data_IF_913983517342
#
_entry.id   IF_913983517342
#
_cell.length_a   1.000
_cell.length_b   1.000
_cell.length_c   1.000
_cell.angle_alpha   90.00
_cell.angle_beta   90.00
_cell.angle_gamma   90.00
#
_symmetry.space_group_name_H-M   'P 1'
#
loop_
_entity.id
_entity.type
_entity.pdbx_description
1 polymer ?
#
# COMPACT_ATOMS: atom_id res chain seq x y z
N UNK A 1 -17.32 -6.84 -10.90
CA UNK A 1 -16.38 -6.27 -9.91
C UNK A 1 -15.73 -7.71 -9.65
N UNK A 2 -13.82 -7.73 -10.32
CA UNK A 2 -13.38 -8.50 -10.01
C UNK A 2 -12.25 -8.43 -8.54
N UNK A 3 -12.63 -8.86 -7.78
CA UNK A 3 -11.63 -8.83 -6.59
C UNK A 3 -10.39 -9.94 -6.89
N UNK A 4 -9.51 -9.72 -7.22
CA UNK A 4 -8.22 -10.55 -6.67
C UNK A 4 -7.79 -10.19 -4.92
N UNK A 5 -7.98 -11.59 -4.52
CA UNK A 5 -7.32 -11.48 -3.19
C UNK A 5 -6.22 -11.82 -2.75
N UNK A 6 -5.70 -10.63 -2.43
CA UNK A 6 -3.76 -10.63 -2.22
C UNK A 6 -3.86 -11.94 -1.37
N UNK A 7 -2.54 -12.85 -1.52
CA UNK A 7 -2.22 -13.26 -0.68
C UNK A 7 -1.37 -12.95 0.81
N UNK A 8 -1.40 -14.09 1.79
CA UNK A 8 -1.24 -13.31 2.97
C UNK A 8 0.01 -13.45 2.94
N UNK A 9 0.92 -12.15 3.59
CA UNK A 9 2.23 -11.83 4.13
C UNK A 9 2.93 -10.89 2.56
N UNK A 10 2.02 -10.99 1.44
CA UNK A 10 2.40 -10.04 0.63
C UNK A 10 2.96 -8.39 0.57
N UNK A 11 4.15 -8.44 -0.21
CA UNK A 11 4.85 -7.21 0.38
C UNK A 11 4.70 -6.11 -1.07
N UNK A 12 4.80 -4.89 -0.83
CA UNK A 12 5.13 -4.08 -1.93
C UNK A 12 6.13 -4.67 -3.38
N UNK A 13 7.40 -4.75 -2.90
CA UNK A 13 8.46 -5.32 -3.28
C UNK A 13 7.84 -6.86 -4.22
N UNK A 14 6.99 -7.58 -3.24
CA UNK A 14 6.63 -9.06 -3.99
C UNK A 14 5.36 -9.32 -4.94
N UNK A 15 4.32 -7.63 -5.07
CA UNK A 15 3.67 -7.84 -5.48
C UNK A 15 3.67 -7.18 -7.09
N UNK A 16 5.03 -6.40 -7.33
CA UNK A 16 5.67 -5.91 -8.67
C UNK A 16 5.71 -6.88 -9.40
N UNK A 17 6.25 -7.97 -9.05
CA UNK A 17 6.41 -9.26 -9.91
C UNK A 17 5.61 -10.11 -10.35
N UNK A 18 4.42 -9.70 -9.88
CA UNK A 18 3.25 -10.77 -10.08
C UNK A 18 1.88 -9.35 -10.43
N UNK A 19 2.36 -8.18 -11.46
CA UNK A 19 1.38 -7.42 -12.46
C UNK A 19 0.50 -7.73 -13.28
N UNK A 20 1.39 -8.91 -13.81
CA UNK A 20 0.83 -9.93 -15.03
C UNK A 20 -1.02 -10.48 -14.75
N UNK A 21 -0.64 -10.53 -13.47
CA UNK A 21 -2.75 -11.46 -12.95
C UNK A 21 -3.16 -10.53 -13.11
N UNK A 22 -3.03 -8.85 -12.70
CA UNK A 22 -3.80 -7.78 -12.66
C UNK A 22 -4.38 -7.56 -14.35
N UNK A 23 -3.16 -7.48 -15.55
CA UNK A 23 -3.34 -7.30 -16.47
C UNK A 23 -4.57 -7.93 -17.09
N UNK A 24 -4.37 -9.28 -16.86
CA UNK A 24 -5.23 -10.20 -17.28
C UNK A 24 -6.83 -9.77 -16.87
N UNK A 25 -7.18 -8.72 -16.14
CA UNK A 25 -8.55 -8.83 -15.75
C UNK A 25 -9.10 -7.31 -16.18
N UNK A 26 -7.68 -6.23 -16.89
CA UNK A 26 -7.98 -5.41 -17.63
C UNK A 26 -8.90 -4.47 -17.16
N UNK A 27 -8.21 -3.81 -15.31
CA UNK A 27 -9.56 -3.04 -14.94
C UNK A 27 -9.55 -1.76 -14.96
N UNK A 28 -10.35 -0.80 -15.30
CA UNK A 28 -10.41 0.68 -15.42
C UNK A 28 -9.94 0.95 -14.06
N UNK A 29 -10.27 0.30 -12.86
CA UNK A 29 -9.96 0.98 -11.19
C UNK A 29 -9.06 0.19 -10.79
N UNK A 30 -8.08 0.00 -10.48
CA UNK A 30 -7.41 -1.06 -9.58
C UNK A 30 -7.00 -0.31 -8.14
N UNK A 31 -7.51 -1.06 -6.99
CA UNK A 31 -8.08 -0.73 -5.38
C UNK A 31 -6.36 -1.39 -5.04
N UNK A 32 -5.29 -0.95 -4.36
CA UNK A 32 -4.02 -1.16 -3.76
C UNK A 32 -4.19 -1.35 -2.48
N UNK A 33 -4.59 -2.25 -1.08
CA UNK A 33 -4.13 -2.65 0.09
C UNK A 33 -2.78 -2.84 0.26
N UNK A 34 -1.92 -2.64 0.39
CA UNK A 34 -0.17 -3.18 0.48
C UNK A 34 0.22 -1.86 1.70
N UNK A 35 2.06 -2.55 2.29
CA UNK A 35 2.44 -1.80 2.69
C UNK A 35 2.35 -2.05 4.04
N UNK A 36 1.28 -2.60 4.85
CA UNK A 36 1.48 -3.01 5.99
C UNK A 36 2.41 -4.09 6.83
N UNK A 37 2.26 -5.12 5.69
CA UNK A 37 3.87 -6.24 5.93
C UNK A 37 5.06 -5.95 5.87
N UNK A 38 5.18 -4.80 5.09
CA UNK A 38 6.31 -3.73 4.80
C UNK A 38 7.04 -2.79 5.95
N UNK A 39 6.14 -2.42 6.39
CA UNK A 39 6.30 -1.76 7.84
C UNK A 39 6.77 -2.66 9.02
N UNK A 40 6.73 -4.03 9.13
CA UNK A 40 7.26 -4.91 10.03
C UNK A 40 8.92 -5.20 10.06
N UNK A 41 8.70 -5.63 8.85
CA UNK A 41 10.87 -5.15 8.27
C UNK A 41 11.78 -4.05 8.86
N UNK A 42 12.69 -4.29 8.66
CA UNK A 42 13.78 -2.63 9.00
C UNK A 42 14.05 -2.24 7.54
N UNK A 43 13.18 -2.12 6.68
CA UNK A 43 13.11 -1.05 5.49
C UNK A 43 12.89 0.05 5.80
N UNK A 44 13.00 0.87 5.55
CA UNK A 44 12.86 2.45 5.60
C UNK A 44 11.58 2.80 5.25
N UNK A 45 11.02 3.43 5.67
CA UNK A 45 9.36 4.10 4.79
C UNK A 45 9.39 4.29 3.79
N UNK A 46 10.23 5.23 3.36
CA UNK A 46 10.74 6.27 2.06
C UNK A 46 11.06 4.71 1.12
N UNK A 47 11.83 3.58 0.99
CA UNK A 47 11.66 2.51 -0.15
C UNK A 47 10.63 1.80 0.04
N UNK A 48 9.79 1.47 1.51
CA UNK A 48 8.24 0.90 1.08
C UNK A 48 7.32 2.09 -0.01
N UNK A 49 7.99 3.17 0.25
CA UNK A 49 6.93 4.42 -0.92
C UNK A 49 6.71 4.28 -2.14
N UNK A 50 8.54 4.05 -2.19
CA UNK A 50 9.05 4.09 -4.26
C UNK A 50 8.52 2.95 -4.34
N UNK A 51 8.79 1.44 -3.82
CA UNK A 51 7.85 0.17 -4.42
C UNK A 51 6.38 0.18 -4.38
N UNK A 52 5.49 0.86 -3.31
CA UNK A 52 4.48 0.91 -4.01
C UNK A 52 4.20 2.18 -5.29
N UNK A 53 5.08 3.32 -5.41
CA UNK A 53 4.99 3.85 -6.61
C UNK A 53 5.30 2.96 -7.86
N UNK A 54 6.28 2.15 -7.42
CA UNK A 54 6.46 1.40 -9.23
C UNK A 54 5.34 0.38 -9.64
N UNK A 55 4.64 -0.01 -7.98
CA UNK A 55 3.36 -0.62 -8.81
C UNK A 55 2.06 0.78 -9.22
N UNK A 56 1.84 1.32 -8.52
CA UNK A 56 1.28 2.58 -9.39
C UNK A 56 2.05 2.97 -10.82
N UNK A 57 3.05 3.27 -11.17
CA UNK A 57 3.64 2.97 -12.07
C UNK A 57 3.59 1.75 -13.26
N UNK A 58 3.61 1.12 -12.68
CA UNK A 58 3.42 -0.58 -13.37
C UNK A 58 1.75 -0.66 -14.30
N UNK A 59 0.90 -0.46 -13.12
CA UNK A 59 -0.47 -0.31 -13.43
C UNK A 59 -1.04 0.35 -13.94
N UNK A 60 -0.40 2.03 -14.28
CA UNK A 60 -1.46 3.04 -15.19
C UNK A 60 -0.15 3.00 -16.34
N UNK A 61 0.98 2.81 -16.18
CA UNK A 61 2.04 3.06 -17.16
C UNK A 61 1.88 1.86 -18.63
N UNK A 62 2.05 0.61 -18.08
CA UNK A 62 2.45 -0.35 -18.82
C UNK A 62 0.92 -1.00 -18.79
N UNK A 63 -0.24 -1.71 -17.80
CA UNK A 63 -1.15 -1.82 -17.95
C UNK A 63 -2.61 -1.00 -18.28
N UNK A 64 -2.09 -0.24 -18.25
CA UNK A 64 -2.97 0.96 -18.70
C UNK A 64 -4.40 1.30 -17.70
N UNK A 65 -4.24 0.92 -16.74
CA UNK A 65 -5.15 1.24 -15.74
C UNK A 65 -5.92 2.47 -15.49
N UNK A 66 -7.22 3.26 -15.82
CA UNK A 66 -7.51 4.52 -15.65
C UNK A 66 -7.27 5.40 -14.60
N UNK A 67 -8.14 4.60 -12.87
CA UNK A 67 -7.72 5.38 -11.36
C UNK A 67 -7.11 3.92 -11.16
N UNK A 68 -5.96 4.60 -10.22
CA UNK A 68 -5.47 3.54 -9.03
C UNK A 68 -5.73 4.32 -7.38
N UNK A 69 -5.79 3.28 -6.84
CA UNK A 69 -6.68 3.90 -5.27
C UNK A 69 -5.29 3.21 -4.70
N UNK A 70 -4.70 3.81 -3.81
CA UNK A 70 -3.86 3.23 -2.55
C UNK A 70 -4.70 3.40 -0.88
N UNK A 71 -5.15 2.44 -0.66
CA UNK A 71 -5.69 2.80 0.62
C UNK A 71 -4.76 2.74 1.42
N UNK A 72 -4.77 4.23 2.91
CA UNK A 72 -4.13 3.83 3.93
C UNK A 72 -3.47 2.81 4.31
N UNK A 73 -2.52 2.56 4.88
CA UNK A 73 -2.02 1.94 5.97
C UNK A 73 -2.52 2.25 7.23
N UNK A 74 -3.41 1.40 8.28
CA UNK A 74 -4.12 1.68 9.05
C UNK A 74 -2.93 1.07 10.62
N UNK A 75 -3.39 2.03 11.43
CA UNK A 75 -2.72 2.02 12.90
C UNK A 75 -2.96 0.63 13.11
N UNK A 76 -2.18 0.22 14.00
CA UNK A 76 -1.95 -0.91 15.11
C UNK A 76 -2.74 -0.74 16.39
N UNK A 77 -3.87 -1.44 17.12
CA UNK A 77 -4.10 -0.90 18.18
C UNK A 77 -3.54 -2.29 18.87
N UNK A 78 -3.45 -1.51 20.35
CA UNK A 78 -2.79 -2.71 21.53
C UNK A 78 -3.80 -3.95 21.24
N UNK A 79 -3.22 -4.74 21.79
CA UNK A 79 -3.83 -5.93 21.99
C UNK A 79 -4.48 -6.16 22.79
N UNK A 80 -5.61 -6.64 23.29
CA UNK A 80 -6.38 -6.53 24.61
C UNK A 80 -6.02 -7.68 25.49
N UNK A 81 -5.25 -8.42 25.23
CA UNK A 81 -5.01 -9.79 25.75
C UNK A 81 -3.25 -9.48 25.47
N UNK A 82 -2.69 -9.93 26.73
CA UNK A 82 -1.06 -9.64 26.92
C UNK A 82 -0.33 -10.20 25.70
N UNK A 83 0.74 -10.47 24.77
CA UNK A 83 1.29 -10.88 24.34
C UNK A 83 2.12 -11.55 24.37
N UNK A 84 3.15 -12.50 24.02
CA UNK A 84 4.27 -12.88 24.62
C UNK A 84 5.30 -12.09 24.02
N UNK A 85 5.20 -11.49 22.79
CA UNK A 85 6.02 -10.86 22.38
C UNK A 85 5.20 -9.58 22.34
N UNK A 86 5.91 -8.59 22.79
CA UNK A 86 5.18 -6.66 22.80
C UNK A 86 5.99 -6.15 21.35
N UNK A 87 4.57 -6.09 20.46
CA UNK A 87 5.27 -5.24 19.34
C UNK A 87 5.37 -3.74 19.84
N UNK A 88 6.31 -3.10 19.59
CA UNK A 88 6.19 -1.66 19.49
C UNK A 88 5.61 -1.22 18.70
N UNK A 89 4.27 -0.76 19.12
CA UNK A 89 3.37 -0.32 18.78
C UNK A 89 3.49 1.27 17.75
N UNK A 90 4.03 1.52 19.06
CA UNK A 90 4.55 3.67 18.79
C UNK A 90 5.21 3.67 17.29
N UNK A 91 6.25 2.76 17.63
CA UNK A 91 7.20 2.90 16.56
C UNK A 91 6.64 2.68 15.25
N UNK A 92 5.93 1.50 15.07
CA UNK A 92 5.14 1.15 13.81
C UNK A 92 4.28 2.05 13.36
N UNK A 93 3.29 2.57 14.34
CA UNK A 93 2.25 3.68 14.31
C UNK A 93 2.87 4.86 13.49
N UNK A 94 4.39 5.49 13.72
CA UNK A 94 4.36 6.87 13.89
C UNK A 94 5.40 6.03 12.66
N UNK A 95 5.85 5.13 11.80
CA UNK A 95 5.95 4.50 10.72
C UNK A 95 4.70 4.82 9.69
N UNK A 96 3.71 4.14 9.98
CA UNK A 96 2.62 4.27 9.60
C UNK A 96 2.26 6.19 9.14
N UNK A 97 1.99 6.73 10.20
CA UNK A 97 2.13 8.21 9.57
C UNK A 97 2.99 8.94 8.90
N UNK A 98 3.96 8.58 8.96
CA UNK A 98 5.34 8.85 7.99
C UNK A 98 5.03 8.64 6.41
N UNK A 99 4.30 7.01 6.58
CA UNK A 99 3.83 6.68 4.75
C UNK A 99 3.29 6.72 4.29
N UNK A 100 1.93 7.23 5.17
CA UNK A 100 0.60 7.36 4.96
C UNK A 100 0.65 8.72 4.52
N UNK A 101 1.47 9.77 5.01
CA UNK A 101 1.88 11.45 4.59
C UNK A 101 2.55 11.26 3.56
N UNK A 102 3.64 10.58 3.18
CA UNK A 102 4.71 10.57 2.43
C UNK A 102 3.87 10.24 1.00
N UNK A 103 3.31 9.21 0.71
CA UNK A 103 2.20 8.83 -0.31
C UNK A 103 1.14 9.67 -0.26
N UNK A 104 0.40 10.23 -0.13
CA UNK A 104 -0.29 11.41 0.09
C UNK A 104 0.10 12.78 -0.78
N UNK A 105 1.53 12.79 -0.52
CA UNK A 105 2.05 13.96 -1.08
C UNK A 105 2.73 13.37 -2.57
N UNK A 106 3.40 12.52 -2.62
CA UNK A 106 3.83 11.64 -3.86
C UNK A 106 2.96 11.37 -4.96
N UNK A 107 2.11 10.85 -4.40
CA UNK A 107 1.25 10.31 -5.38
C UNK A 107 0.21 11.14 -6.29
N UNK A 108 0.29 12.73 -5.09
CA UNK A 108 -0.39 13.57 -6.22
C UNK A 108 0.13 14.31 -7.15
N UNK A 109 1.71 14.37 -6.56
CA UNK A 109 2.99 15.12 -7.52
C UNK A 109 3.33 14.27 -8.80
N UNK A 110 3.23 12.94 -8.61
CA UNK A 110 3.81 11.49 -9.63
C UNK A 110 2.72 11.93 -10.76
N UNK A 111 1.51 11.05 -10.25
CA UNK A 111 0.55 10.69 -10.92
C UNK A 111 -0.68 11.40 -10.66
N UNK A 112 -0.48 12.26 -11.52
CA UNK A 112 -1.86 14.02 -11.21
C UNK A 112 -2.55 13.05 -11.55
N UNK A 113 -3.93 13.07 -11.20
CA UNK A 113 -5.00 12.21 -11.59
C UNK A 113 -5.63 11.08 -12.43
N UNK A 114 -4.11 10.26 -11.47
CA UNK A 114 -4.32 8.84 -12.30
C UNK A 114 -4.43 8.29 -11.05
N UNK A 115 -3.25 8.63 -9.75
CA UNK A 115 -3.16 7.66 -8.29
C UNK A 115 -3.67 8.83 -7.17
N UNK A 116 -4.75 8.29 -6.25
CA UNK A 116 -5.08 8.80 -5.18
C UNK A 116 -4.91 7.83 -3.67
N UNK A 117 -4.27 8.74 -2.67
CA UNK A 117 -4.62 7.66 -1.32
C UNK A 117 -5.91 7.73 -0.53
N UNK A 118 -6.35 7.08 -0.75
CA UNK A 118 -7.69 6.77 -0.07
C UNK A 118 -7.55 6.61 1.34
N UNK A 119 -7.60 7.65 2.38
CA UNK A 119 -8.43 7.81 3.84
C UNK A 119 -9.42 7.23 4.04
N UNK A 120 -9.66 5.92 4.70
CA UNK A 120 -10.47 5.56 5.47
C UNK A 120 -11.04 6.72 6.63
N UNK A 121 -12.28 6.77 6.40
CA UNK A 121 -13.04 7.66 8.13
C UNK A 121 -13.37 6.70 8.96
N UNK A 122 -12.84 7.16 10.20
CA UNK A 122 -13.08 5.69 11.43
C UNK A 122 -12.23 4.99 12.04
N UNK A 123 -11.04 4.91 11.36
CA UNK A 123 -10.59 3.95 11.67
C UNK A 123 -8.53 5.14 12.15
#
# INVERSE_FOLDING_TARGET
MVQFNGFPGARAGSLIGKMEFVADYSPEILVLLVGTNDLYEDVSVESIKEQICDIVYEAISNIKVAKVIVCQVLHRCEPTIRTRFPVDLHGLNARVDKLNSSLNTTLKSRFPNKAFLWRMKGF
#
